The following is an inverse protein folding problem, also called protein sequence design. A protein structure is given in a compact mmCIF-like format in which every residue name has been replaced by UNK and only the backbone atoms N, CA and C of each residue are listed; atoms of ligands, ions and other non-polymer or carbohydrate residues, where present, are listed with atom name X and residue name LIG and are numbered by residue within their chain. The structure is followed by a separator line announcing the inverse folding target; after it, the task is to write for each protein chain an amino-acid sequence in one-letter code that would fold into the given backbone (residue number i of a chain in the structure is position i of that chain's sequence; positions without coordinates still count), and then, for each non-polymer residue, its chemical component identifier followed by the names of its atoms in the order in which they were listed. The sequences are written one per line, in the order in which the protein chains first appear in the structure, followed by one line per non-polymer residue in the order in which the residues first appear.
data_IF_835676297988
#
_entry.id   IF_835676297988
#
_cell.length_a   1.000
_cell.length_b   1.000
_cell.length_c   1.000
_cell.angle_alpha   90.00
_cell.angle_beta   90.00
_cell.angle_gamma   90.00
#
_symmetry.space_group_name_H-M   'P 1'
#
loop_
_entity.id
_entity.type
_entity.pdbx_description
1 polymer ?
#
# COMPACT_ATOMS: atom_id res chain seq x y z
N UNK A 1 28.16 -49.40 -28.23
CA UNK A 1 27.22 -48.95 -28.90
C UNK A 1 25.91 -48.58 -27.71
N UNK A 2 26.23 -47.52 -27.38
CA UNK A 2 24.94 -46.80 -26.34
C UNK A 2 23.82 -45.95 -27.39
N UNK A 3 22.73 -46.59 -27.32
CA UNK A 3 21.60 -46.40 -28.25
C UNK A 3 20.99 -44.89 -27.78
N UNK A 4 21.00 -44.15 -27.98
CA UNK A 4 20.36 -42.85 -27.42
C UNK A 4 19.13 -43.10 -27.62
N UNK A 5 17.96 -43.53 -26.86
CA UNK A 5 16.78 -43.23 -27.22
C UNK A 5 16.33 -41.73 -27.10
N UNK A 6 16.33 -40.90 -28.22
CA UNK A 6 15.73 -40.07 -28.68
C UNK A 6 14.53 -39.92 -28.38
N UNK A 7 13.88 -39.49 -27.04
CA UNK A 7 12.73 -39.73 -26.76
C UNK A 7 11.79 -38.27 -28.15
N UNK A 8 11.08 -39.12 -28.82
CA UNK A 8 10.19 -38.45 -29.65
C UNK A 8 9.10 -37.65 -28.81
N UNK A 9 9.46 -36.15 -28.69
CA UNK A 9 8.20 -35.53 -27.98
C UNK A 9 7.56 -35.32 -29.13
N UNK A 10 6.31 -36.08 -28.71
CA UNK A 10 5.28 -35.67 -29.51
C UNK A 10 4.21 -34.47 -29.60
N UNK A 11 5.04 -33.36 -30.19
CA UNK A 11 4.14 -32.31 -30.52
C UNK A 11 2.38 -32.58 -30.79
N UNK A 12 1.61 -31.89 -30.16
CA UNK A 12 0.15 -31.73 -30.46
C UNK A 12 -0.09 -30.39 -30.61
N UNK A 13 -1.13 -30.85 -31.80
CA UNK A 13 -1.60 -29.80 -32.86
C UNK A 13 -2.73 -28.40 -31.95
N UNK A 14 -2.71 -27.38 -31.68
CA UNK A 14 -3.48 -26.58 -31.25
C UNK A 14 -4.83 -26.74 -32.66
N UNK A 15 -6.07 -27.30 -31.93
CA UNK A 15 -7.28 -27.85 -32.88
C UNK A 15 -8.64 -26.73 -32.84
N UNK A 16 -8.69 -25.98 -31.44
CA UNK A 16 -9.44 -24.90 -31.03
C UNK A 16 -8.93 -23.92 -29.80
N UNK A 17 -9.36 -22.63 -29.42
CA UNK A 17 -9.53 -21.95 -28.82
C UNK A 17 -10.68 -21.25 -28.38
N UNK A 18 -11.25 -21.42 -27.29
CA UNK A 18 -12.44 -21.26 -26.94
C UNK A 18 -12.17 -20.03 -25.81
N UNK A 19 -13.11 -18.97 -25.92
CA UNK A 19 -13.34 -18.45 -24.95
C UNK A 19 -14.52 -19.07 -23.87
N UNK A 20 -14.19 -19.06 -22.59
CA UNK A 20 -14.96 -19.22 -21.41
C UNK A 20 -16.14 -19.26 -21.29
N UNK A 21 -17.23 -19.64 -20.60
CA UNK A 21 -18.61 -18.22 -21.37
C UNK A 21 -19.10 -18.17 -19.79
N UNK A 22 -18.37 -18.76 -18.78
CA UNK A 22 -18.55 -17.98 -17.23
C UNK A 22 -17.26 -17.30 -17.02
N UNK A 23 -16.48 -17.30 -17.50
CA UNK A 23 -15.38 -16.02 -17.48
C UNK A 23 -14.28 -15.68 -18.58
N UNK A 24 -14.87 -14.43 -19.57
CA UNK A 24 -14.21 -14.11 -20.36
C UNK A 24 -12.92 -13.86 -20.39
N UNK A 25 -12.49 -13.91 -19.13
CA UNK A 25 -10.67 -13.74 -19.64
C UNK A 25 -10.22 -14.61 -19.53
N UNK A 26 -10.69 -15.73 -19.51
CA UNK A 26 -10.09 -17.18 -19.56
C UNK A 26 -10.27 -17.93 -21.41
N UNK A 27 -9.46 -18.51 -21.66
CA UNK A 27 -9.44 -19.48 -23.32
C UNK A 27 -9.08 -20.65 -23.14
N UNK A 28 -9.85 -21.83 -22.92
CA UNK A 28 -9.93 -23.02 -23.23
C UNK A 28 -9.20 -23.54 -24.62
N UNK A 29 -7.48 -24.35 -24.22
CA UNK A 29 -7.36 -25.08 -25.46
C UNK A 29 -7.34 -26.47 -25.33
N UNK A 30 -7.54 -26.41 -26.80
CA UNK A 30 -8.01 -27.91 -27.39
C UNK A 30 -6.50 -28.25 -28.48
N UNK A 31 -6.53 -29.36 -27.78
CA UNK A 31 -4.93 -30.14 -28.54
C UNK A 31 -5.71 -31.58 -29.42
N UNK A 32 -5.16 -31.59 -30.85
CA UNK A 32 -5.87 -32.90 -31.14
C UNK A 32 -7.06 -33.24 -31.03
N UNK A 33 -8.51 -32.26 -30.58
CA UNK A 33 -9.52 -32.25 -30.51
C UNK A 33 -10.17 -32.72 -29.21
N UNK A 34 -9.35 -32.54 -28.19
CA UNK A 34 -9.52 -32.47 -27.02
C UNK A 34 -9.27 -31.56 -25.96
N UNK A 35 -9.69 -31.27 -25.10
CA UNK A 35 -9.53 -30.21 -23.84
C UNK A 35 -8.51 -30.69 -23.34
N UNK A 36 -7.67 -29.64 -23.41
CA UNK A 36 -6.33 -29.92 -22.31
C UNK A 36 -6.19 -29.25 -20.89
N UNK A 37 -5.99 -27.53 -21.07
CA UNK A 37 -6.04 -26.72 -20.50
C UNK A 37 -6.32 -25.62 -20.45
N UNK A 38 -6.22 -24.62 -19.89
CA UNK A 38 -7.28 -23.46 -19.68
C UNK A 38 -5.92 -22.32 -19.57
N UNK A 39 -6.11 -21.25 -20.48
CA UNK A 39 -4.84 -20.16 -19.83
C UNK A 39 -5.80 -18.84 -19.99
N UNK A 40 -5.19 -17.43 -19.56
CA UNK A 40 -5.58 -16.27 -19.00
C UNK A 40 -5.79 -15.83 -20.66
N UNK A 41 -6.77 -14.86 -20.78
CA UNK A 41 -6.48 -14.58 -22.45
C UNK A 41 -5.49 -13.99 -23.12
N UNK A 42 -4.60 -13.14 -21.84
CA UNK A 42 -3.21 -12.67 -22.45
C UNK A 42 -2.25 -13.72 -22.65
N UNK A 43 -2.10 -14.68 -22.24
CA UNK A 43 -1.20 -15.56 -22.58
C UNK A 43 -1.48 -16.63 -23.91
N UNK A 44 -3.14 -16.98 -23.65
CA UNK A 44 -3.65 -17.46 -25.05
C UNK A 44 -3.42 -16.49 -26.12
N UNK A 45 -2.89 -14.92 -26.10
CA UNK A 45 -3.20 -14.49 -27.30
C UNK A 45 -1.93 -14.39 -28.33
N UNK A 46 -1.17 -15.34 -27.71
CA UNK A 46 -0.10 -15.58 -28.71
C UNK A 46 0.39 -17.07 -29.62
N UNK A 47 -1.24 -17.48 -29.40
CA UNK A 47 -1.50 -18.89 -29.42
C UNK A 47 -2.29 -18.90 -30.94
N UNK A 48 -2.06 -19.58 -32.05
CA UNK A 48 -2.97 -19.80 -33.21
C UNK A 48 -3.42 -21.29 -33.56
N UNK A 49 -4.58 -21.30 -33.85
CA UNK A 49 -4.88 -22.53 -34.48
C UNK A 49 -4.38 -23.38 -35.16
N UNK A 50 -3.69 -24.29 -35.08
CA UNK A 50 -2.60 -25.13 -36.33
C UNK A 50 -1.63 -25.17 -35.76
N UNK A 51 -1.11 -24.28 -34.86
CA UNK A 51 0.11 -24.13 -33.65
C UNK A 51 0.68 -25.92 -33.13
N UNK A 52 1.54 -26.19 -33.61
CA UNK A 52 2.26 -27.65 -32.66
C UNK A 52 2.70 -27.15 -31.28
N UNK A 53 2.42 -27.81 -30.07
CA UNK A 53 3.10 -28.44 -28.67
C UNK A 53 3.72 -28.64 -28.03
N UNK A 54 4.80 -28.78 -27.94
CA UNK A 54 5.98 -29.54 -27.28
C UNK A 54 5.34 -29.91 -25.91
N UNK A 55 5.28 -31.00 -25.11
CA UNK A 55 5.29 -31.05 -23.84
C UNK A 55 6.34 -30.24 -22.59
N UNK A 56 7.02 -29.43 -23.21
CA UNK A 56 7.80 -28.25 -22.49
C UNK A 56 7.02 -26.95 -22.64
N UNK A 57 6.60 -26.76 -24.05
CA UNK A 57 6.11 -25.24 -24.38
C UNK A 57 5.15 -25.54 -23.69
N UNK A 58 4.13 -27.04 -23.15
CA UNK A 58 2.89 -26.82 -22.36
C UNK A 58 3.34 -26.46 -21.07
N UNK A 59 4.10 -26.83 -20.61
CA UNK A 59 4.54 -26.55 -19.07
C UNK A 59 4.66 -24.99 -19.07
N UNK A 60 5.90 -24.58 -19.91
CA UNK A 60 6.03 -23.10 -19.70
C UNK A 60 4.69 -22.09 -20.25
N UNK A 61 3.37 -22.28 -21.03
CA UNK A 61 2.29 -21.74 -20.68
C UNK A 61 1.99 -21.68 -19.29
N UNK A 62 1.12 -22.60 -18.71
CA UNK A 62 1.19 -23.07 -17.27
C UNK A 62 1.88 -22.05 -16.31
N UNK A 63 3.17 -21.99 -16.58
CA UNK A 63 3.85 -21.55 -15.21
C UNK A 63 3.28 -20.00 -15.83
N UNK A 64 3.38 -19.48 -16.86
CA UNK A 64 3.48 -18.58 -18.05
C UNK A 64 1.79 -17.74 -17.29
N UNK A 65 1.12 -18.52 -17.31
CA UNK A 65 -0.06 -18.59 -16.88
C UNK A 65 -0.79 -18.26 -15.32
N UNK A 66 0.16 -18.95 -14.37
CA UNK A 66 0.16 -19.11 -13.13
C UNK A 66 0.61 -17.95 -12.94
N UNK A 67 1.85 -17.11 -13.31
CA UNK A 67 1.98 -15.83 -12.94
C UNK A 67 1.20 -14.69 -13.43
N UNK A 68 0.64 -14.89 -14.36
CA UNK A 68 -0.66 -13.69 -15.11
C UNK A 68 -1.48 -13.80 -13.98
N UNK A 69 -2.33 -14.91 -13.68
CA UNK A 69 -3.17 -15.07 -12.52
C UNK A 69 -2.73 -14.40 -11.33
N UNK A 70 -1.53 -13.94 -10.30
CA UNK A 70 -0.99 -14.21 -9.83
C UNK A 70 -0.67 -12.86 -9.40
N UNK A 71 -0.36 -12.04 -10.88
CA UNK A 71 -0.02 -10.73 -11.30
C UNK A 71 -1.87 -10.03 -11.32
N UNK A 72 -2.59 -10.55 -11.98
CA UNK A 72 -3.94 -10.18 -12.35
C UNK A 72 -4.86 -9.83 -10.46
N UNK A 73 -4.38 -11.30 -10.29
CA UNK A 73 -4.57 -10.69 -8.37
C UNK A 73 -4.01 -9.68 -7.79
N UNK A 74 -3.12 -9.34 -7.36
CA UNK A 74 -2.13 -8.48 -7.03
C UNK A 74 -3.10 -6.94 -7.37
N UNK A 75 -2.97 -6.69 -8.64
CA UNK A 75 -3.58 -5.67 -9.44
C UNK A 75 -4.91 -5.20 -8.92
N UNK A 76 -5.94 -6.65 -8.68
CA UNK A 76 -7.38 -6.28 -8.20
C UNK A 76 -7.12 -5.93 -6.50
N UNK A 77 -5.81 -6.34 -5.92
CA UNK A 77 -5.73 -6.16 -4.51
C UNK A 77 -5.36 -4.45 -4.16
N UNK A 78 -4.73 -4.22 -4.98
CA UNK A 78 -4.46 -2.81 -5.66
C UNK A 78 -5.45 -1.15 -5.85
N UNK A 79 -6.57 -2.20 -6.33
CA UNK A 79 -7.37 -1.34 -6.76
C UNK A 79 -8.31 -0.99 -5.93
N UNK A 80 -7.97 -1.37 -4.89
CA UNK A 80 -9.14 -0.58 -3.43
C UNK A 80 -8.49 0.37 -2.74
N UNK A 81 -6.97 -0.06 -2.59
CA UNK A 81 -6.20 1.24 -2.13
C UNK A 81 -4.72 0.75 -2.21
N UNK A 82 -3.99 2.21 -2.24
CA UNK A 82 -2.46 2.34 -2.69
C UNK A 82 -1.98 1.18 -1.25
N UNK A 83 -0.66 0.25 -1.35
CA UNK A 83 -0.13 -0.50 -0.45
C UNK A 83 1.09 -0.30 -0.99
N UNK A 84 1.68 -0.98 0.21
CA UNK A 84 3.51 -1.24 0.08
C UNK A 84 3.50 -2.35 -0.52
N UNK A 85 4.96 -2.91 -0.78
CA UNK A 85 5.38 -4.34 -1.34
C UNK A 85 5.62 -5.30 -0.52
N UNK A 86 5.57 -4.87 0.74
CA UNK A 86 5.14 -5.77 1.14
C UNK A 86 3.63 -6.72 1.93
N UNK A 87 3.09 -5.28 1.60
CA UNK A 87 1.17 -5.77 2.00
C UNK A 87 0.93 -6.21 0.92
N UNK A 88 1.76 -6.38 -0.36
CA UNK A 88 1.09 -7.31 -1.76
C UNK A 88 1.87 -8.57 -1.26
N UNK A 89 3.29 -8.84 -0.98
CA UNK A 89 4.15 -10.16 -0.75
C UNK A 89 3.05 -10.90 0.40
N UNK A 90 2.66 -10.23 1.49
CA UNK A 90 1.75 -11.07 2.85
C UNK A 90 0.61 -11.08 2.03
N UNK A 91 -0.16 -10.26 1.39
CA UNK A 91 -1.23 -11.19 0.57
C UNK A 91 -1.39 -12.23 -0.04
N UNK A 92 -0.37 -11.94 -1.37
CA UNK A 92 0.04 -13.63 -1.90
C UNK A 92 0.41 -14.52 -1.02
N UNK A 93 1.35 -14.43 -0.29
CA UNK A 93 1.63 -15.18 0.44
C UNK A 93 1.00 -16.49 1.41
N UNK A 94 -0.23 -15.63 1.35
CA UNK A 94 -1.39 -15.85 2.42
C UNK A 94 -2.43 -16.45 1.75
N UNK A 95 -2.07 -16.65 0.38
CA UNK A 95 -3.21 -17.85 -0.40
C UNK A 95 -2.36 -18.76 -1.09
N UNK A 96 -1.01 -19.15 -0.55
CA UNK A 96 -0.08 -20.44 -1.01
C UNK A 96 0.82 -20.05 -2.31
N UNK A 97 0.83 -18.70 -2.63
CA UNK A 97 1.73 -18.55 -3.45
C UNK A 97 3.30 -18.72 -3.10
N UNK A 98 4.06 -19.40 -4.18
CA UNK A 98 5.26 -19.48 -3.86
C UNK A 98 6.14 -18.26 -3.60
N UNK A 99 7.37 -17.72 -3.37
CA UNK A 99 7.88 -16.80 -3.55
C UNK A 99 8.27 -16.20 -4.09
N UNK A 100 9.36 -17.56 -5.01
CA UNK A 100 9.50 -17.01 -6.52
C UNK A 100 8.69 -16.47 -7.50
N UNK A 101 7.15 -17.00 -7.14
CA UNK A 101 6.62 -16.05 -8.38
C UNK A 101 5.44 -14.61 -7.46
N UNK A 102 6.08 -14.87 -6.28
CA UNK A 102 5.36 -13.44 -5.51
C UNK A 102 6.96 -12.55 -6.16
N UNK A 103 7.89 -12.93 -6.06
CA UNK A 103 8.80 -11.66 -6.05
C UNK A 103 8.74 -11.41 -7.91
N UNK A 104 8.93 -11.78 -8.62
CA UNK A 104 8.26 -12.02 -10.06
C UNK A 104 7.12 -10.97 -10.07
N UNK A 105 5.77 -10.93 -9.38
CA UNK A 105 4.35 -10.44 -9.58
C UNK A 105 5.15 -9.05 -9.37
N UNK A 106 5.66 -9.03 -7.68
CA UNK A 106 5.99 -7.40 -7.08
C UNK A 106 7.10 -6.87 -8.09
N UNK A 107 8.04 -7.59 -8.70
CA UNK A 107 8.79 -6.92 -9.95
C UNK A 107 8.13 -6.64 -11.17
N UNK A 108 7.06 -7.04 -11.43
CA UNK A 108 6.51 -6.96 -12.50
C UNK A 108 5.68 -5.46 -12.35
N UNK A 109 4.85 -5.67 -11.08
CA UNK A 109 3.92 -4.33 -10.40
C UNK A 109 4.80 -3.16 -10.37
N UNK A 110 6.07 -3.23 -9.85
CA UNK A 110 7.30 -2.10 -9.86
C UNK A 110 7.43 -1.27 -11.18
N UNK A 111 8.04 -2.43 -12.08
CA UNK A 111 8.35 -2.23 -13.50
C UNK A 111 7.16 -1.27 -14.16
N UNK A 112 6.32 -1.53 -13.95
CA UNK A 112 4.92 -0.85 -14.33
C UNK A 112 4.31 0.49 -13.72
N UNK A 113 5.21 0.69 -12.54
CA UNK A 113 4.58 2.10 -11.52
C UNK A 113 3.62 1.87 -11.03
N UNK A 114 2.52 0.63 -10.73
CA UNK A 114 1.85 0.31 -9.77
C UNK A 114 2.45 0.09 -8.53
N UNK A 115 3.28 -0.23 -7.98
CA UNK A 115 4.20 -0.24 -6.67
C UNK A 115 5.41 0.58 -6.56
N UNK A 116 5.31 1.53 -5.47
CA UNK A 116 6.83 2.69 -5.17
C UNK A 116 6.42 2.74 -3.90
N UNK A 117 6.87 2.01 -2.63
CA UNK A 117 7.54 2.21 -1.60
C UNK A 117 7.44 3.84 -1.18
N UNK A 118 8.27 4.37 -1.73
CA UNK A 118 8.71 5.73 -1.61
C UNK A 118 7.56 6.15 -1.68
N UNK A 119 6.61 6.40 -2.84
CA UNK A 119 5.18 7.28 -3.30
C UNK A 119 3.96 6.66 -2.24
N UNK A 120 4.56 5.22 -1.83
CA UNK A 120 3.19 5.03 -0.87
C UNK A 120 4.03 5.85 0.73
N UNK A 121 5.16 5.98 0.94
CA UNK A 121 5.27 6.53 2.16
C UNK A 121 4.89 8.23 2.32
N UNK A 122 5.22 8.53 1.28
CA UNK A 122 4.96 9.97 1.06
C UNK A 122 3.34 10.24 1.08
N UNK A 123 2.42 9.49 0.45
CA UNK A 123 0.84 9.90 0.74
C UNK A 123 0.48 9.55 2.20
N UNK A 124 1.53 8.49 2.91
CA UNK A 124 0.94 8.06 4.12
C UNK A 124 1.59 8.89 4.83
N UNK A 125 2.76 9.59 4.67
CA UNK A 125 3.04 11.13 6.12
C UNK A 125 2.04 12.19 5.56
N UNK A 126 1.71 12.49 4.24
CA UNK A 126 0.73 13.83 4.01
C UNK A 126 -0.64 13.41 4.27
N UNK A 127 -1.14 12.43 4.29
CA UNK A 127 -2.45 12.31 4.90
C UNK A 127 -2.33 12.19 6.48
N UNK A 128 -1.07 11.80 7.00
CA UNK A 128 -1.12 11.55 8.69
C UNK A 128 -0.78 12.71 9.19
N UNK A 129 -0.20 14.02 8.24
CA UNK A 129 -0.11 15.31 8.48
C UNK A 129 -1.27 16.23 8.42
N UNK A 130 -1.75 16.10 7.53
CA UNK A 130 -3.32 16.63 7.10
C UNK A 130 -4.25 16.19 8.45
N UNK A 131 -4.64 14.99 8.40
CA UNK A 131 -5.73 14.58 8.97
C UNK A 131 -5.50 13.98 10.68
N UNK A 132 -4.13 13.50 11.05
CA UNK A 132 -3.87 13.23 12.27
C UNK A 132 -2.17 13.21 12.35
N UNK A 133 -1.45 14.52 12.43
CA UNK A 133 -0.18 14.68 12.98
C UNK A 133 0.17 13.98 13.77
N UNK A 134 1.46 13.50 13.99
CA UNK A 134 2.33 12.36 14.50
C UNK A 134 3.54 12.77 14.71
N UNK A 135 4.36 12.60 15.30
CA UNK A 135 5.67 12.53 15.26
C UNK A 135 6.19 12.12 14.26
N UNK A 136 7.90 12.45 13.70
CA UNK A 136 9.04 11.73 12.98
C UNK A 136 8.58 9.95 13.10
N UNK A 137 9.12 10.19 14.75
CA UNK A 137 9.17 8.86 15.48
C UNK A 137 8.23 7.58 15.18
N UNK A 138 6.83 8.20 14.84
CA UNK A 138 6.04 7.55 15.55
C UNK A 138 5.48 7.18 14.14
N UNK A 139 5.86 7.94 12.87
CA UNK A 139 5.72 7.78 11.73
C UNK A 139 6.30 6.80 11.12
N UNK A 140 7.56 6.99 11.73
CA UNK A 140 8.69 5.71 11.13
C UNK A 140 8.42 4.05 11.84
N UNK A 141 7.84 4.11 13.11
CA UNK A 141 7.31 3.10 13.69
C UNK A 141 6.15 2.59 12.30
N UNK A 142 4.68 3.49 11.81
CA UNK A 142 3.94 2.79 11.50
C UNK A 142 4.74 2.84 9.99
N UNK A 143 5.57 3.26 9.31
CA UNK A 143 5.76 3.04 8.07
C UNK A 143 7.14 1.73 8.07
N UNK A 144 7.51 1.94 9.29
CA UNK A 144 8.44 0.24 9.09
C UNK A 144 7.37 -0.70 9.68
N UNK A 145 6.49 -0.78 10.20
CA UNK A 145 5.83 -1.62 10.47
C UNK A 145 4.60 -2.24 8.76
N UNK A 146 4.63 -1.23 7.81
CA UNK A 146 4.20 -1.44 6.45
C UNK A 146 5.47 -1.81 5.58
N UNK A 147 6.47 -2.32 6.29
CA UNK A 147 7.58 -2.66 5.31
C UNK A 147 8.60 -1.38 4.74
N UNK A 148 7.99 -0.54 4.76
CA UNK A 148 9.18 -0.14 4.21
C UNK A 148 10.52 0.12 4.72
N UNK A 149 11.37 0.27 3.96
CA UNK A 149 12.49 0.52 4.60
C UNK A 149 13.43 1.51 4.73
N UNK A 150 13.68 1.24 6.14
CA UNK A 150 14.16 2.66 6.81
C UNK A 150 14.89 3.74 6.31
N UNK A 151 15.94 3.79 5.17
CA UNK A 151 16.38 4.78 4.60
C UNK A 151 15.11 5.56 3.41
N UNK A 152 13.74 4.92 2.82
CA UNK A 152 13.21 4.97 2.37
C UNK A 152 12.33 5.71 3.35
N UNK A 153 12.21 5.79 4.60
CA UNK A 153 11.39 6.40 5.27
C UNK A 153 12.20 7.95 6.32
N UNK A 154 13.28 7.36 6.27
CA UNK A 154 14.21 8.65 6.56
C UNK A 154 13.93 10.03 5.17
N UNK A 155 14.58 9.39 4.16
CA UNK A 155 14.17 10.19 3.09
C UNK A 155 12.97 10.94 3.28
N UNK A 156 11.60 10.27 3.34
CA UNK A 156 10.53 11.09 2.88
C UNK A 156 10.43 11.82 4.14
N UNK A 157 11.06 11.29 5.22
CA UNK A 157 10.23 12.46 6.59
C UNK A 157 11.34 14.01 6.69
N UNK A 158 12.76 13.30 6.28
CA UNK A 158 13.36 14.82 6.14
C UNK A 158 12.65 15.80 5.20
N UNK A 159 11.82 15.55 3.98
CA UNK A 159 11.05 16.39 3.16
C UNK A 159 9.79 16.80 3.77
N UNK A 160 9.74 16.71 5.20
CA UNK A 160 8.35 16.53 5.77
C UNK A 160 8.25 17.91 6.75
N UNK A 161 7.41 18.34 7.15
CA UNK A 161 7.07 19.48 8.44
C UNK A 161 7.76 18.91 9.56
N UNK A 162 8.47 19.71 10.59
CA UNK A 162 9.26 19.52 11.39
C UNK A 162 8.08 18.91 12.61
N UNK A 163 8.84 18.38 13.84
CA UNK A 163 8.26 17.83 14.67
C UNK A 163 7.56 18.86 15.63
N UNK A 164 7.70 19.87 15.54
CA UNK A 164 7.41 21.64 16.18
C UNK A 164 6.33 22.02 15.46
N UNK A 165 6.00 21.89 14.33
CA UNK A 165 4.97 22.22 12.98
C UNK A 165 4.00 21.24 13.45
N UNK A 166 3.92 20.30 13.51
CA UNK A 166 3.29 19.10 14.05
C UNK A 166 2.79 18.95 14.96
N UNK A 167 3.18 19.49 15.87
CA UNK A 167 2.67 19.31 17.76
C UNK A 167 1.34 20.13 17.43
N UNK A 168 2.38 21.54 16.84
CA UNK A 168 1.11 22.90 16.97
C UNK A 168 0.26 22.72 15.81
N UNK A 169 0.03 22.09 14.76
CA UNK A 169 -1.27 21.44 13.87
C UNK A 169 -1.99 20.86 15.17
N UNK A 170 -1.22 19.40 15.43
CA UNK A 170 -2.30 18.59 16.17
C UNK A 170 -2.85 19.28 17.81
N UNK A 171 -2.61 19.87 17.98
CA UNK A 171 -2.73 21.08 19.23
C UNK A 171 -4.11 21.74 19.07
N UNK A 172 -3.62 22.42 18.18
CA UNK A 172 -4.94 23.47 17.28
C UNK A 172 -6.18 22.35 16.80
N UNK A 173 -5.89 21.42 16.17
CA UNK A 173 -7.15 20.60 15.98
C UNK A 173 -7.88 19.80 17.11
N UNK A 174 -7.09 19.52 18.39
CA UNK A 174 -7.51 19.48 19.68
C UNK A 174 -8.45 20.59 20.40
N UNK A 175 -8.11 21.40 20.55
CA UNK A 175 -8.05 22.23 21.65
C UNK A 175 -9.64 22.82 21.74
N UNK A 176 -10.13 22.89 20.55
CA UNK A 176 -12.09 22.90 20.62
C UNK A 176 -12.06 22.16 21.81
N UNK A 177 -12.20 21.10 21.93
CA UNK A 177 -12.64 20.32 22.59
C UNK A 177 -12.38 20.12 24.36
N UNK A 178 -11.32 21.36 24.34
CA UNK A 178 -10.98 21.64 26.22
C UNK A 178 -11.11 23.00 26.60
N UNK A 179 -12.03 24.01 25.26
CA UNK A 179 -12.50 25.28 25.93
C UNK A 179 -12.89 25.59 26.90
N UNK A 180 -13.11 24.50 27.40
CA UNK A 180 -14.42 24.82 28.72
C UNK A 180 -13.23 24.64 30.21
N UNK A 181 -12.16 23.88 29.88
CA UNK A 181 -11.59 23.47 31.03
C UNK A 181 -10.56 24.17 31.69
N UNK A 182 -10.20 23.84 33.02
CA UNK A 182 -9.31 24.45 33.54
C UNK A 182 -8.01 24.38 33.18
N UNK A 183 -6.99 25.53 33.67
CA UNK A 183 -5.83 24.99 33.05
C UNK A 183 -4.72 24.14 33.51
N UNK A 184 -4.91 23.32 34.90
CA UNK A 184 -4.41 21.84 35.19
C UNK A 184 -4.99 20.80 34.46
N UNK A 185 -6.65 20.83 34.04
CA UNK A 185 -7.28 19.68 33.09
C UNK A 185 -6.77 19.63 31.80
N UNK A 186 -7.01 21.17 31.34
CA UNK A 186 -6.31 21.37 30.31
C UNK A 186 -4.61 20.92 29.98
N UNK A 187 -3.75 21.38 30.63
CA UNK A 187 -2.69 21.38 30.40
C UNK A 187 -2.31 19.61 30.64
N UNK A 188 -2.98 18.69 31.13
CA UNK A 188 -2.91 17.23 31.17
C UNK A 188 -3.23 16.51 30.51
N UNK A 189 -4.45 17.13 30.03
CA UNK A 189 -5.39 16.31 28.46
C UNK A 189 -4.93 16.87 27.21
N UNK A 190 -4.34 17.94 27.03
CA UNK A 190 -3.31 18.15 25.31
C UNK A 190 -2.14 17.35 26.03
N UNK A 191 -1.27 17.35 26.39
CA UNK A 191 -0.12 17.10 26.79
C UNK A 191 -0.62 15.39 26.76
N UNK A 192 -1.27 14.36 27.46
CA UNK A 192 -1.70 13.08 27.52
C UNK A 192 -2.01 12.87 25.47
N UNK A 193 -2.38 13.78 25.05
CA UNK A 193 -2.97 13.69 23.66
C UNK A 193 -1.65 13.51 22.77
N UNK A 194 -0.86 14.75 22.81
CA UNK A 194 0.31 14.72 22.04
C UNK A 194 1.04 13.51 22.61
N UNK A 195 1.38 13.65 23.38
CA UNK A 195 2.50 12.42 23.62
C UNK A 195 1.63 11.14 23.36
N UNK A 196 0.87 10.86 23.36
CA UNK A 196 0.22 9.50 22.41
C UNK A 196 0.55 9.83 21.03
N UNK A 197 0.33 10.58 20.30
CA UNK A 197 1.04 10.87 18.89
C UNK A 197 2.73 11.12 18.81
N UNK A 198 3.38 10.69 20.00
CA UNK A 198 4.62 10.58 20.01
C UNK A 198 5.52 11.75 20.23
N UNK A 199 4.89 12.84 20.19
CA UNK A 199 5.83 13.99 20.51
C UNK A 199 6.49 14.13 21.64
N UNK A 200 7.60 14.71 21.73
CA UNK A 200 8.07 14.64 23.16
C UNK A 200 7.99 15.64 24.33
N UNK A 201 8.02 15.36 25.40
CA UNK A 201 7.76 16.62 26.46
C UNK A 201 8.29 18.16 26.31
N UNK A 202 9.30 18.21 25.74
CA UNK A 202 10.48 19.19 25.40
C UNK A 202 9.41 20.37 24.41
N UNK A 203 8.81 19.46 23.45
CA UNK A 203 7.71 20.32 22.70
C UNK A 203 6.50 20.57 22.65
N UNK A 204 6.29 19.45 23.49
CA UNK A 204 4.80 19.89 23.98
C UNK A 204 4.47 20.92 25.53
N UNK A 205 5.55 20.94 25.80
CA UNK A 205 5.36 21.83 27.27
C UNK A 205 5.02 23.19 26.22
N UNK A 206 6.08 23.92 25.62
CA UNK A 206 5.95 25.03 24.95
C UNK A 206 4.67 25.52 24.19
N UNK A 207 4.26 24.30 23.75
CA UNK A 207 2.71 25.12 22.28
C UNK A 207 1.74 24.39 23.51
N UNK A 208 1.57 24.05 24.49
CA UNK A 208 0.80 23.62 25.57
C UNK A 208 0.47 24.85 26.36
N UNK A 209 2.19 25.43 26.53
CA UNK A 209 1.13 27.10 27.00
C UNK A 209 1.40 28.27 26.40
N UNK A 210 1.93 28.29 25.33
CA UNK A 210 1.37 29.40 24.01
C UNK A 210 -0.34 28.97 23.80
N UNK A 211 -0.72 27.93 23.57
CA UNK A 211 -2.14 27.76 23.04
C UNK A 211 -3.04 28.37 24.38
N UNK A 212 -2.43 27.81 25.90
CA UNK A 212 -3.62 28.52 26.87
C UNK A 212 -3.10 29.86 26.61
N UNK A 213 -2.44 30.66 26.52
CA UNK A 213 -1.97 32.00 26.28
C UNK A 213 -2.83 33.30 25.49
N UNK A 214 -2.83 32.29 23.95
CA UNK A 214 -3.74 32.66 23.40
C UNK A 214 -5.21 32.77 23.55
N UNK A 215 -5.50 31.54 24.30
CA UNK A 215 -7.27 31.28 24.67
C UNK A 215 -7.47 32.34 25.76
N UNK A 216 -6.79 33.12 26.73
CA UNK A 216 -6.82 33.82 27.63
C UNK A 216 -7.14 34.76 27.17
N UNK A 217 -6.09 35.55 26.12
CA UNK A 217 -6.36 36.38 25.46
C UNK A 217 -7.43 37.05 24.54
N UNK A 218 -7.84 35.79 23.74
CA UNK A 218 -9.25 36.10 23.52
C UNK A 218 -10.38 36.15 24.20
N UNK A 219 -10.26 35.32 25.75
CA UNK A 219 -11.32 35.47 26.17
C UNK A 219 -11.25 37.12 26.98
N UNK A 220 -10.10 37.46 27.63
CA UNK A 220 -9.91 38.60 27.49
C UNK A 220 -10.88 39.96 26.47
N UNK A 221 -10.67 39.78 25.61
CA UNK A 221 -10.95 40.90 24.07
C UNK A 221 -12.23 40.70 24.37
N UNK A 222 -12.80 39.79 24.52
CA UNK A 222 -14.38 39.05 24.28
C UNK A 222 -14.92 39.84 25.42
N UNK A 223 -14.99 39.91 26.28
CA UNK A 223 -14.96 40.75 27.49
C UNK A 223 -14.82 42.10 27.64
N UNK A 224 -14.21 42.78 26.55
CA UNK A 224 -14.23 44.32 26.74
C UNK A 224 -15.06 44.81 25.59
N UNK A 225 -15.02 44.08 24.84
CA UNK A 225 -16.30 44.30 23.42
C UNK A 225 -17.70 44.19 23.98
N UNK A 226 -18.37 43.47 25.11
CA UNK A 226 -19.76 43.03 25.69
C UNK A 226 -19.25 44.24 26.71
N UNK A 227 -18.97 44.91 26.94
CA UNK A 227 -18.69 45.88 28.05
C UNK A 227 -18.65 47.53 27.63
N UNK A 228 -18.44 47.88 26.24
CA UNK A 228 -18.53 48.52 25.95
C UNK A 228 -19.85 49.26 25.24
N UNK A 229 -20.99 48.48 25.20
CA UNK A 229 -22.41 48.47 24.45
C UNK A 229 -23.08 48.36 25.15
N UNK A 230 -22.95 48.78 26.87
CA UNK A 230 -23.84 48.71 27.65
C UNK A 230 -24.37 50.59 28.46
#
# INVERSE_FOLDING_TARGET
MFQIYTRREMSKKITALKVQKKNQQRVNVYLDGEFVFGLSRIVAGCLHIGQELDDDKIVQLKDEDEQEINYQRAIRFLGYRVRSNSEIKKHLAQKGISEIIIEDVVSRLERNGLLDDKKFAQLWVENRNEFRPRSHRMLFIELNKKGIHPDTINQVLDDTSSDEELVFKAAVNQVRKYRNLEWQDFRRKLSSYLARRGFSYSIINPVVNQIWAERDSENQSGLIEENNFG
#
